data_IF_131192797906
#
_entry.id   IF_131192797906
#
_cell.length_a   1.000
_cell.length_b   1.000
_cell.length_c   1.000
_cell.angle_alpha   90.00
_cell.angle_beta   90.00
_cell.angle_gamma   90.00
#
_symmetry.space_group_name_H-M   'P 1'
#
loop_
_entity.id
_entity.type
_entity.pdbx_description
1 polymer ?
#
# COMPACT_ATOMS: atom_id res chain seq x y z
N UNK A 1 -1.97 -24.12 -11.09
CA UNK A 1 -3.37 -24.65 -10.15
C UNK A 1 -4.37 -23.66 -10.11
N UNK A 2 -5.71 -24.43 -9.97
CA UNK A 2 -7.06 -23.81 -9.68
C UNK A 2 -7.73 -23.79 -8.61
N UNK A 3 -8.57 -22.83 -8.36
CA UNK A 3 -9.63 -22.75 -6.89
C UNK A 3 -10.66 -22.93 -7.73
N UNK A 4 -11.72 -24.25 -6.80
CA UNK A 4 -12.85 -24.66 -7.43
C UNK A 4 -13.59 -24.66 -5.70
N UNK A 5 -14.90 -24.52 -5.99
CA UNK A 5 -15.66 -25.18 -4.92
C UNK A 5 -15.09 -26.31 -4.58
N UNK A 6 -15.41 -26.79 -3.45
CA UNK A 6 -15.25 -28.36 -2.89
C UNK A 6 -16.60 -28.86 -2.74
N UNK A 7 -16.22 -30.35 -3.58
CA UNK A 7 -17.59 -31.26 -3.45
C UNK A 7 -17.27 -31.96 -2.57
N UNK A 8 -17.88 -32.62 -1.51
CA UNK A 8 -17.58 -33.34 -0.52
C UNK A 8 -17.86 -35.20 -1.22
N UNK A 9 -18.51 -35.04 -1.96
CA UNK A 9 -18.80 -36.48 -2.75
C UNK A 9 -17.46 -37.04 -3.74
N UNK A 10 -17.24 -36.06 -4.09
CA UNK A 10 -15.90 -36.19 -5.18
C UNK A 10 -14.46 -35.97 -4.71
N UNK A 11 -14.41 -35.01 -3.81
CA UNK A 11 -13.23 -34.50 -3.10
C UNK A 11 -12.65 -35.19 -1.82
N UNK A 12 -13.53 -35.65 -1.31
CA UNK A 12 -13.72 -36.47 0.06
C UNK A 12 -11.98 -37.47 0.31
N UNK A 13 -12.33 -38.24 -0.52
CA UNK A 13 -11.53 -39.22 -1.27
C UNK A 13 -9.76 -39.16 -1.00
N UNK A 14 -9.63 -37.80 -1.79
CA UNK A 14 -8.51 -37.04 -1.90
C UNK A 14 -7.48 -36.83 -0.79
N UNK A 15 -8.06 -36.06 0.23
CA UNK A 15 -7.98 -35.75 1.32
C UNK A 15 -7.84 -36.64 2.40
N UNK A 16 -8.85 -37.13 2.54
CA UNK A 16 -9.17 -38.51 3.67
C UNK A 16 -8.00 -38.83 4.42
N UNK A 17 -6.29 -39.07 3.87
CA UNK A 17 -5.59 -39.59 4.51
C UNK A 17 -4.31 -38.53 4.62
N UNK A 18 -4.57 -37.17 4.14
CA UNK A 18 -3.57 -36.30 4.18
C UNK A 18 -3.12 -35.82 5.30
N UNK A 19 -3.87 -36.31 6.60
CA UNK A 19 -3.86 -35.97 8.11
C UNK A 19 -4.09 -37.10 8.99
N UNK A 20 -2.62 -37.57 9.15
CA UNK A 20 -2.54 -39.38 9.70
C UNK A 20 -2.33 -39.22 11.43
N UNK A 21 -2.24 -38.35 11.52
CA UNK A 21 -1.83 -38.28 13.47
C UNK A 21 -2.95 -37.30 14.08
N UNK A 22 -3.56 -37.33 15.42
CA UNK A 22 -4.51 -37.29 16.04
C UNK A 22 -3.98 -35.20 16.46
N UNK A 23 -2.37 -35.19 16.55
CA UNK A 23 -1.84 -34.03 16.85
C UNK A 23 -1.89 -32.69 15.20
N UNK A 24 -1.46 -33.09 14.52
CA UNK A 24 -1.51 -32.22 13.55
C UNK A 24 -2.89 -32.28 12.70
N UNK A 25 -3.97 -33.37 13.38
CA UNK A 25 -5.18 -32.34 13.02
C UNK A 25 -6.16 -31.77 14.01
N UNK A 26 -5.52 -31.86 15.54
CA UNK A 26 -6.09 -30.73 16.50
C UNK A 26 -5.25 -29.47 15.81
N UNK A 27 -4.12 -29.86 15.26
CA UNK A 27 -3.35 -28.06 14.59
C UNK A 27 -3.96 -27.75 13.37
N UNK A 28 -4.81 -28.57 12.46
CA UNK A 28 -6.09 -28.36 11.61
C UNK A 28 -6.85 -27.91 11.60
N UNK A 29 -7.74 -28.23 12.39
CA UNK A 29 -9.32 -27.86 12.95
C UNK A 29 -9.46 -27.42 14.71
N UNK A 30 -8.35 -27.45 15.41
CA UNK A 30 -9.03 -27.12 16.87
C UNK A 30 -9.89 -28.26 17.31
N UNK A 31 -9.69 -29.74 17.03
CA UNK A 31 -10.83 -30.72 17.46
C UNK A 31 -12.21 -29.94 17.05
N UNK A 32 -12.51 -29.28 15.87
CA UNK A 32 -13.96 -28.70 15.52
C UNK A 32 -14.51 -29.75 15.04
N UNK A 33 -13.55 -30.88 14.06
CA UNK A 33 -14.02 -32.34 13.34
C UNK A 33 -13.11 -33.17 14.35
N UNK A 34 -14.14 -34.66 14.11
CA UNK A 34 -13.47 -35.88 15.16
C UNK A 34 -12.41 -36.15 14.61
N UNK A 35 -11.49 -36.70 15.32
CA UNK A 35 -10.53 -37.87 14.75
C UNK A 35 -11.03 -39.11 15.11
N UNK A 36 -10.68 -40.05 14.17
CA UNK A 36 -10.05 -39.72 12.94
C UNK A 36 -11.05 -39.36 11.86
N UNK A 37 -10.30 -38.03 10.75
CA UNK A 37 -11.09 -37.39 9.24
C UNK A 37 -12.09 -38.66 9.04
N UNK A 38 -13.84 -38.15 9.24
CA UNK A 38 -14.80 -38.70 8.18
C UNK A 38 -15.71 -38.08 7.37
N UNK A 39 -16.02 -38.51 5.90
CA UNK A 39 -16.75 -37.79 5.60
C UNK A 39 -18.28 -37.19 5.95
N UNK A 40 -18.92 -38.18 7.34
CA UNK A 40 -19.80 -37.62 7.64
C UNK A 40 -19.52 -36.19 8.70
N UNK A 41 -18.78 -36.53 9.85
CA UNK A 41 -18.39 -35.32 10.61
C UNK A 41 -17.81 -34.09 9.81
N UNK A 42 -16.94 -34.46 8.36
CA UNK A 42 -16.82 -33.03 8.05
C UNK A 42 -17.91 -32.43 6.91
N UNK A 43 -18.75 -33.38 6.99
CA UNK A 43 -19.98 -32.48 6.18
C UNK A 43 -21.11 -32.14 6.69
N UNK A 44 -20.96 -32.50 8.60
CA UNK A 44 -21.77 -32.28 9.35
C UNK A 44 -20.97 -30.65 9.83
N UNK A 45 -19.27 -30.56 10.12
CA UNK A 45 -18.59 -29.73 10.86
C UNK A 45 -19.05 -28.64 8.84
N UNK A 46 -19.11 -28.93 8.10
CA UNK A 46 -18.93 -27.87 6.70
C UNK A 46 -20.42 -27.22 6.91
N UNK A 47 -21.65 -28.08 7.07
CA UNK A 47 -22.95 -27.79 7.14
C UNK A 47 -23.23 -26.30 8.07
N UNK A 48 -22.60 -27.09 9.09
CA UNK A 48 -22.79 -26.00 10.71
C UNK A 48 -22.05 -24.59 10.31
N UNK A 49 -21.07 -25.07 9.82
CA UNK A 49 -20.06 -23.44 9.30
C UNK A 49 -20.53 -22.52 8.32
N UNK A 50 -20.99 -22.99 7.44
CA UNK A 50 -21.70 -22.56 5.86
C UNK A 50 -23.19 -21.91 6.30
N UNK A 51 -24.28 -22.53 7.64
CA UNK A 51 -25.02 -22.07 8.37
C UNK A 51 -24.67 -20.94 9.29
N UNK A 52 -23.73 -20.84 10.05
CA UNK A 52 -23.20 -19.82 11.20
C UNK A 52 -22.59 -18.76 10.46
N UNK A 53 -21.94 -18.60 9.66
CA UNK A 53 -20.82 -18.25 9.64
C UNK A 53 -20.69 -17.67 7.71
N UNK A 54 -21.54 -18.65 7.36
CA UNK A 54 -21.18 -18.16 5.66
C UNK A 54 -20.26 -18.64 5.40
N UNK A 55 -19.56 -19.40 5.47
CA UNK A 55 -17.99 -20.38 5.34
C UNK A 55 -18.79 -21.27 3.94
N UNK A 56 -17.71 -20.93 2.53
CA UNK A 56 -17.17 -21.66 1.80
C UNK A 56 -16.54 -22.99 1.47
N UNK A 57 -16.55 -23.98 1.35
CA UNK A 57 -15.00 -25.08 1.21
C UNK A 57 -14.53 -24.79 -0.03
N UNK A 58 -13.57 -24.84 -0.23
CA UNK A 58 -12.78 -24.74 -1.63
C UNK A 58 -12.11 -25.97 -1.72
N UNK A 59 -11.59 -26.12 -2.76
CA UNK A 59 -10.45 -27.21 -3.37
C UNK A 59 -9.18 -26.56 -4.36
N UNK A 60 -7.93 -26.43 -3.87
CA UNK A 60 -7.09 -26.19 -5.36
C UNK A 60 -6.81 -27.40 -5.99
N UNK A 61 -7.04 -27.32 -6.58
CA UNK A 61 -6.95 -28.55 -8.43
C UNK A 61 -5.54 -28.30 -9.36
N UNK A 62 -4.45 -29.16 -9.12
CA UNK A 62 -3.27 -29.43 -9.65
C UNK A 62 -3.68 -29.04 -11.32
N UNK A 63 -2.48 -28.50 -12.07
CA UNK A 63 -2.97 -28.44 -13.79
C UNK A 63 -3.44 -29.73 -14.49
N UNK A 64 -3.21 -31.24 -12.94
CA UNK A 64 -2.90 -32.42 -14.35
C UNK A 64 -4.55 -32.82 -13.44
N UNK A 65 -5.13 -31.91 -12.84
CA UNK A 65 -7.30 -31.81 -12.74
C UNK A 65 -6.73 -32.72 -10.84
N UNK A 66 -5.40 -32.93 -10.19
CA UNK A 66 -5.66 -33.27 -8.77
C UNK A 66 -5.95 -32.60 -7.78
N UNK A 67 -6.86 -33.13 -6.61
CA UNK A 67 -7.00 -32.05 -5.93
C UNK A 67 -6.24 -32.40 -4.51
N UNK A 68 -5.08 -31.23 -4.46
CA UNK A 68 -4.24 -30.63 -3.89
C UNK A 68 -4.13 -29.76 -2.62
N UNK A 69 -4.84 -29.46 -2.43
CA UNK A 69 -4.72 -28.56 -0.73
C UNK A 69 -6.40 -27.91 -0.89
N UNK A 70 -7.33 -27.87 0.58
CA UNK A 70 -8.60 -27.71 1.01
C UNK A 70 -8.65 -26.81 2.14
N UNK A 71 -9.27 -25.86 1.66
CA UNK A 71 -9.38 -24.37 2.85
C UNK A 71 -11.22 -24.31 2.57
N UNK A 72 -11.49 -23.70 4.32
CA UNK A 72 -12.77 -22.98 3.97
C UNK A 72 -12.37 -21.27 4.05
N UNK A 73 -13.57 -20.52 3.59
CA UNK A 73 -13.15 -18.95 3.93
C UNK A 73 -14.98 -18.16 4.09
N UNK A 74 -14.69 -17.42 4.83
CA UNK A 74 -16.47 -16.57 5.00
C UNK A 74 -15.72 -15.61 5.20
N UNK A 75 -16.40 -14.42 4.76
CA UNK A 75 -16.38 -12.78 4.31
C UNK A 75 -17.56 -12.51 5.70
N UNK A 76 -17.23 -11.85 6.19
CA UNK A 76 -17.69 -11.02 7.45
C UNK A 76 -17.52 -9.11 7.20
N UNK A 77 -18.95 -8.96 6.95
CA UNK A 77 -19.59 -7.87 6.40
C UNK A 77 -19.39 -6.92 7.26
N UNK A 78 -18.82 -6.96 8.80
CA UNK A 78 -19.17 -5.58 9.78
C UNK A 78 -17.94 -5.02 9.62
N UNK A 79 -16.40 -5.99 9.63
CA UNK A 79 -14.91 -5.95 9.44
C UNK A 79 -14.73 -5.53 8.20
N UNK A 80 -15.57 -5.86 6.73
CA UNK A 80 -14.97 -6.26 5.55
C UNK A 80 -13.74 -6.83 5.11
N UNK A 81 -13.60 -8.27 6.31
CA UNK A 81 -12.17 -8.96 6.11
C UNK A 81 -13.20 -10.33 6.26
N UNK A 82 -11.95 -11.23 5.26
CA UNK A 82 -12.11 -12.54 4.86
C UNK A 82 -11.63 -13.29 5.92
N UNK A 83 -12.02 -14.65 6.67
CA UNK A 83 -11.44 -15.97 7.59
C UNK A 83 -10.80 -16.70 6.56
N UNK A 84 -9.79 -17.05 6.73
CA UNK A 84 -9.80 -18.37 6.01
C UNK A 84 -9.15 -19.30 7.46
N UNK A 85 -10.08 -21.14 6.78
CA UNK A 85 -10.08 -21.58 7.71
C UNK A 85 -10.02 -23.27 7.05
N UNK A 86 -9.06 -24.24 8.07
CA UNK A 86 -8.84 -25.24 7.87
C UNK A 86 -8.11 -25.35 6.96
N UNK A 87 -7.24 -24.92 6.41
CA UNK A 87 -5.66 -24.88 5.26
C UNK A 87 -5.31 -26.03 5.60
N UNK A 88 -5.17 -26.83 4.63
CA UNK A 88 -4.71 -28.11 4.09
C UNK A 88 -4.25 -28.66 2.55
N UNK A 89 -3.03 -28.70 2.91
CA UNK A 89 -2.34 -29.49 1.34
C UNK A 89 -1.75 -30.70 1.62
N UNK A 90 -1.94 -31.47 0.18
CA UNK A 90 -1.43 -32.99 0.34
C UNK A 90 -0.47 -32.97 0.34
N UNK A 91 0.27 -34.07 1.35
CA UNK A 91 1.67 -34.74 2.24
C UNK A 91 2.39 -34.41 0.65
N UNK A 92 1.92 -34.93 -0.04
CA UNK A 92 2.66 -35.55 -1.58
C UNK A 92 3.50 -34.41 -1.93
N UNK A 93 2.59 -33.34 -1.85
CA UNK A 93 2.56 -31.82 -2.72
C UNK A 93 3.78 -30.74 -1.45
N UNK A 94 3.94 -31.78 -0.81
CA UNK A 94 4.82 -30.32 0.11
C UNK A 94 6.31 -30.25 -0.23
N UNK A 95 6.79 -28.95 -0.09
CA UNK A 95 8.08 -28.59 -0.62
C UNK A 95 8.00 -27.86 -2.22
N UNK A 96 6.93 -27.86 -2.99
CA UNK A 96 6.80 -27.74 -3.90
C UNK A 96 6.02 -26.20 -4.47
N UNK A 97 5.90 -25.19 -2.78
CA UNK A 97 5.34 -24.09 -2.91
C UNK A 97 3.76 -24.13 -3.02
N UNK A 98 2.72 -25.59 -3.31
CA UNK A 98 1.76 -25.77 -3.34
C UNK A 98 0.39 -24.63 -2.72
N UNK A 99 1.22 -24.73 -1.32
CA UNK A 99 0.44 -23.81 0.22
C UNK A 99 0.40 -22.66 -0.32
N UNK A 100 1.49 -21.99 -0.61
CA UNK A 100 1.85 -20.65 -1.11
C UNK A 100 1.16 -20.46 -1.87
N UNK A 101 1.06 -20.81 -3.56
CA UNK A 101 0.53 -20.46 -4.43
C UNK A 101 -1.25 -20.48 -4.23
N UNK A 102 -1.72 -22.01 -3.34
CA UNK A 102 -2.76 -21.70 -2.98
C UNK A 102 -3.45 -20.35 -2.37
N UNK A 103 -2.46 -20.64 -1.06
CA UNK A 103 -2.93 -19.25 -0.12
C UNK A 103 -3.13 -17.84 -1.14
N UNK A 104 -2.07 -17.60 -1.85
CA UNK A 104 -1.87 -16.38 -2.76
C UNK A 104 -3.15 -16.38 -4.18
N UNK A 105 -3.98 -17.37 -4.25
CA UNK A 105 -5.02 -17.12 -5.17
C UNK A 105 -6.07 -17.42 -4.18
N UNK A 106 -6.26 -17.61 -2.98
CA UNK A 106 -6.92 -17.36 -2.01
C UNK A 106 -7.60 -15.72 -1.67
N UNK A 107 -6.22 -15.48 -1.52
CA UNK A 107 -6.24 -14.34 -1.24
C UNK A 107 -6.44 -12.97 -2.72
N UNK A 108 -6.31 -13.59 -3.37
CA UNK A 108 -6.14 -12.71 -4.78
C UNK A 108 -7.72 -12.85 -4.96
N UNK A 109 -8.40 -13.93 -4.91
CA UNK A 109 -9.81 -14.03 -4.90
C UNK A 109 -10.62 -13.48 -4.09
N UNK A 110 -10.26 -13.34 -2.60
CA UNK A 110 -10.77 -12.68 -1.78
C UNK A 110 -11.43 -10.63 -1.96
N UNK A 111 -10.48 -10.47 -2.44
CA UNK A 111 -10.31 -8.97 -2.44
C UNK A 111 -10.73 -8.69 -4.36
N UNK A 112 -10.60 -9.56 -5.09
CA UNK A 112 -11.65 -9.63 -6.84
C UNK A 112 -13.13 -9.87 -6.52
N UNK A 113 -13.62 -10.66 -5.67
CA UNK A 113 -14.73 -11.19 -5.44
C UNK A 113 -16.10 -10.24 -4.32
N UNK A 114 -14.92 -9.67 -3.49
CA UNK A 114 -15.51 -9.02 -2.18
C UNK A 114 -15.06 -7.68 -1.77
N UNK A 115 -15.97 -7.23 -1.32
CA UNK A 115 -15.11 -5.63 -0.26
C UNK A 115 -14.24 -5.96 0.66
N UNK A 116 -13.57 -6.86 0.47
CA UNK A 116 -13.15 -7.17 1.52
C UNK A 116 -11.47 -6.31 1.82
N UNK A 117 -11.07 -5.97 2.86
CA UNK A 117 -9.79 -4.63 2.80
C UNK A 117 -8.59 -5.56 3.73
N UNK A 118 -8.90 -6.78 3.86
CA UNK A 118 -8.06 -7.86 4.44
C UNK A 118 -8.47 -9.55 4.69
N UNK A 119 -7.83 -9.97 4.66
CA UNK A 119 -7.66 -11.46 4.37
C UNK A 119 -6.69 -11.97 5.89
N UNK A 120 -7.52 -12.39 6.79
CA UNK A 120 -7.14 -13.02 7.99
C UNK A 120 -7.23 -14.59 7.98
N UNK A 121 -6.13 -14.82 9.10
CA UNK A 121 -6.28 -16.36 9.91
C UNK A 121 -6.14 -16.86 10.76
N UNK A 122 -6.43 -18.19 11.57
CA UNK A 122 -5.40 -18.02 12.88
C UNK A 122 -4.75 -19.46 12.69
N UNK A 123 -3.47 -19.64 13.25
CA UNK A 123 -2.61 -20.57 13.38
C UNK A 123 -1.88 -20.50 15.13
N UNK A 124 -1.74 -22.01 15.08
CA UNK A 124 -1.39 -22.45 16.58
C UNK A 124 -0.01 -22.20 16.48
N UNK A 125 0.64 -21.25 17.01
CA UNK A 125 2.17 -20.47 17.23
C UNK A 125 3.65 -21.98 17.19
N UNK A 126 2.65 -23.40 17.66
CA UNK A 126 3.32 -24.61 17.69
C UNK A 126 3.33 -25.25 16.66
N UNK A 127 2.74 -24.31 15.12
CA UNK A 127 2.59 -24.87 13.83
C UNK A 127 3.22 -24.12 13.49
N UNK A 128 4.96 -24.28 13.77
CA UNK A 128 6.06 -23.06 13.16
C UNK A 128 6.35 -23.33 11.45
N UNK A 129 5.63 -24.46 10.89
CA UNK A 129 5.96 -24.33 9.54
C UNK A 129 4.68 -23.85 9.23
N UNK A 130 3.41 -24.06 9.43
CA UNK A 130 2.30 -23.17 8.64
C UNK A 130 2.39 -21.66 8.86
N UNK A 131 2.99 -21.23 10.36
CA UNK A 131 2.84 -19.70 10.39
C UNK A 131 4.25 -19.18 9.40
N UNK A 132 5.47 -20.19 9.32
CA UNK A 132 6.67 -19.86 8.77
C UNK A 132 5.96 -19.60 7.06
N UNK A 133 4.39 -20.81 6.63
CA UNK A 133 4.44 -20.60 5.35
C UNK A 133 3.58 -19.41 4.92
N UNK A 134 2.09 -18.88 5.69
CA UNK A 134 1.69 -17.48 6.07
C UNK A 134 2.39 -16.50 6.19
N UNK A 135 3.88 -16.23 6.40
CA UNK A 135 4.48 -15.10 6.68
C UNK A 135 5.56 -14.80 5.25
N UNK A 136 5.58 -16.25 4.37
CA UNK A 136 6.14 -16.20 3.29
C UNK A 136 5.37 -15.89 2.02
N UNK A 137 3.92 -15.70 2.56
CA UNK A 137 2.88 -15.80 1.24
C UNK A 137 2.75 -13.66 1.91
N UNK A 138 3.24 -13.59 3.09
CA UNK A 138 2.87 -11.93 2.94
C UNK A 138 1.75 -11.57 4.52
N UNK A 139 1.54 -12.97 4.96
CA UNK A 139 0.34 -12.26 6.24
C UNK A 139 1.58 -12.27 7.56
N UNK A 140 1.03 -11.29 8.26
CA UNK A 140 1.71 -10.12 9.16
C UNK A 140 0.86 -10.82 10.76
N UNK A 141 1.62 -11.08 11.77
CA UNK A 141 1.24 -11.54 12.64
C UNK A 141 0.41 -10.29 13.53
N UNK A 142 -0.95 -9.99 13.72
CA UNK A 142 -2.23 -9.15 14.47
C UNK A 142 -1.93 -9.41 15.99
N UNK A 143 -2.16 -10.72 17.02
CA UNK A 143 -2.61 -10.84 17.84
C UNK A 143 -2.18 -11.98 18.14
N UNK A 144 -1.42 -11.81 19.48
CA UNK A 144 -0.94 -13.55 19.95
C UNK A 144 -2.19 -13.37 21.29
N UNK A 145 -2.66 -14.37 21.87
CA UNK A 145 -3.37 -15.04 22.64
C UNK A 145 -2.93 -16.51 23.31
N UNK A 146 -1.87 -16.20 24.16
CA UNK A 146 -1.07 -17.12 25.03
C UNK A 146 -2.00 -17.97 25.68
N UNK A 147 -2.19 -19.73 25.49
CA UNK A 147 -2.69 -20.65 26.29
C UNK A 147 -4.33 -20.67 25.97
N UNK A 148 -4.43 -20.44 24.60
CA UNK A 148 -5.98 -20.01 23.93
C UNK A 148 -6.53 -21.73 23.67
N UNK A 149 -5.62 -22.79 23.63
CA UNK A 149 -6.17 -24.36 23.78
C UNK A 149 -5.51 -25.44 24.21
N UNK A 150 -6.27 -25.95 24.83
CA UNK A 150 -5.84 -27.02 25.38
C UNK A 150 -5.54 -28.39 25.01
N UNK A 151 -4.91 -29.04 24.22
CA UNK A 151 -4.40 -30.12 23.82
C UNK A 151 -3.63 -31.30 24.91
N UNK A 152 -4.38 -32.13 25.48
CA UNK A 152 -4.02 -33.25 26.11
C UNK A 152 -3.47 -32.20 26.89
N UNK A 153 -2.19 -32.40 27.62
CA UNK A 153 -0.83 -31.83 28.57
C UNK A 153 -0.73 -31.00 28.06
N UNK A 154 -0.81 -30.27 26.83
CA UNK A 154 -0.03 -29.50 26.22
C UNK A 154 -0.95 -27.91 26.10
N UNK A 155 -0.93 -26.96 26.34
CA UNK A 155 -1.53 -25.49 26.01
C UNK A 155 -0.68 -24.93 25.03
N UNK A 156 -1.83 -24.43 24.31
CA UNK A 156 -1.18 -23.90 22.76
C UNK A 156 -1.48 -22.31 23.22
N UNK A 157 -0.77 -21.57 21.73
CA UNK A 157 -1.00 -20.25 21.97
C UNK A 157 -2.23 -19.86 20.25
N UNK A 158 -2.94 -18.59 20.55
CA UNK A 158 -3.65 -18.79 18.64
C UNK A 158 -3.07 -17.27 18.33
N UNK A 159 -2.01 -17.30 17.02
CA UNK A 159 -1.73 -16.54 16.67
C UNK A 159 -2.81 -15.78 15.96
N UNK A 160 -3.30 -14.95 15.25
CA UNK A 160 -3.85 -14.38 14.40
C UNK A 160 -3.18 -14.10 13.43
N UNK A 161 -3.12 -13.85 11.88
CA UNK A 161 -2.67 -13.68 11.24
C UNK A 161 -3.50 -12.29 10.08
N UNK A 162 -2.96 -11.52 9.62
CA UNK A 162 -3.83 -10.85 8.54
C UNK A 162 -2.55 -10.54 6.99
N UNK A 163 -3.28 -10.47 6.40
CA UNK A 163 -2.92 -10.20 4.67
C UNK A 163 -3.72 -8.76 4.62
N UNK A 164 -3.20 -7.69 4.58
CA UNK A 164 -4.01 -6.81 4.47
C UNK A 164 -4.37 -6.63 2.53
N UNK A 165 -5.58 -6.52 2.64
CA UNK A 165 -5.56 -5.24 1.04
C UNK A 165 -4.37 -4.21 1.44
N UNK A 166 -3.53 -4.52 0.81
CA UNK A 166 -2.21 -2.99 0.54
C UNK A 166 -3.68 -2.60 -0.16
N UNK A 167 -4.27 -1.53 -0.08
CA UNK A 167 -4.79 -0.73 -1.22
C UNK A 167 -3.11 0.00 -1.58
N UNK A 168 -3.20 -0.50 -3.06
CA UNK A 168 -1.99 -0.52 -3.81
C UNK A 168 -2.39 1.53 -3.71
N UNK A 169 -1.22 2.42 -3.51
CA UNK A 169 -1.76 3.62 -3.44
C UNK A 169 -1.68 3.61 -4.97
N UNK A 170 -3.04 4.23 -5.26
CA UNK A 170 -3.10 4.50 -6.91
C UNK A 170 -2.06 4.98 -7.65
N UNK A 171 -1.19 5.78 -6.99
CA UNK A 171 0.21 6.43 -7.59
C UNK A 171 1.06 5.54 -8.31
N UNK A 172 1.07 4.15 -7.77
CA UNK A 172 1.73 3.50 -8.26
C UNK A 172 1.63 2.49 -9.40
N UNK A 173 0.18 2.54 -9.64
CA UNK A 173 -0.16 2.06 -10.64
C UNK A 173 -0.44 2.77 -11.75
N UNK A 174 -0.50 4.51 -11.88
CA UNK A 174 0.11 5.12 -12.88
C UNK A 174 1.12 5.24 -13.86
N UNK A 175 0.90 4.88 -14.88
CA UNK A 175 2.30 5.15 -15.66
C UNK A 175 2.84 6.55 -15.74
N UNK A 176 4.24 6.42 -15.99
CA UNK A 176 4.95 8.11 -15.87
C UNK A 176 4.54 8.98 -17.52
N UNK A 177 4.20 8.15 -18.35
CA UNK A 177 4.01 8.27 -19.60
C UNK A 177 2.53 9.11 -19.58
N UNK A 178 1.22 8.70 -18.95
CA UNK A 178 -0.09 9.06 -18.83
C UNK A 178 -0.56 10.23 -18.13
N UNK A 179 0.77 10.52 -17.03
CA UNK A 179 0.67 11.62 -16.07
C UNK A 179 1.37 12.38 -16.72
N UNK A 180 2.53 12.36 -17.66
CA UNK A 180 3.13 13.82 -17.88
C UNK A 180 2.73 14.45 -19.36
N UNK A 181 1.84 12.84 -20.00
CA UNK A 181 1.07 13.79 -21.11
C UNK A 181 0.10 14.38 -21.16
N UNK A 182 -0.89 13.82 -19.14
CA UNK A 182 -1.93 14.63 -18.69
C UNK A 182 -1.67 15.89 -18.72
N UNK A 183 -0.15 15.96 -17.82
CA UNK A 183 0.07 17.34 -16.90
C UNK A 183 0.63 18.65 -17.94
N UNK A 184 1.25 17.84 -19.21
CA UNK A 184 1.42 18.71 -20.42
C UNK A 184 0.68 18.86 -21.18
N UNK A 185 -0.29 18.58 -21.30
CA UNK A 185 -1.82 19.42 -22.46
C UNK A 185 -1.70 21.02 -22.10
N UNK A 186 -1.90 21.04 -23.23
CA UNK A 186 -2.35 22.90 -23.27
C UNK A 186 -3.26 23.09 -22.70
N UNK A 187 -4.39 22.67 -22.41
CA UNK A 187 -5.54 22.79 -21.52
C UNK A 187 -5.12 22.14 -20.28
N UNK A 188 -4.65 21.62 -20.06
CA UNK A 188 -4.07 21.73 -18.32
C UNK A 188 -2.97 22.51 -18.12
N UNK A 189 -2.18 22.21 -18.58
CA UNK A 189 -0.27 23.27 -18.57
C UNK A 189 0.52 23.30 -17.04
N UNK A 190 -0.81 21.91 -16.32
CA UNK A 190 0.21 21.85 -14.85
C UNK A 190 1.63 21.92 -14.89
N UNK A 191 2.17 20.97 -15.86
CA UNK A 191 3.61 20.37 -16.33
C UNK A 191 4.56 21.82 -15.87
N UNK A 192 4.02 22.40 -17.17
CA UNK A 192 4.76 23.75 -17.23
C UNK A 192 4.64 24.50 -16.23
N UNK A 193 3.80 24.89 -15.49
CA UNK A 193 3.66 26.16 -14.88
C UNK A 193 4.63 25.64 -13.62
N UNK A 194 4.54 24.29 -13.12
CA UNK A 194 4.81 23.90 -12.24
C UNK A 194 6.44 24.03 -12.25
N UNK A 195 6.88 23.57 -13.70
CA UNK A 195 8.19 23.71 -13.69
C UNK A 195 9.45 24.58 -13.47
N UNK A 196 8.14 26.18 -13.79
CA UNK A 196 8.40 27.59 -13.75
C UNK A 196 8.44 28.24 -12.28
N UNK A 197 7.72 27.54 -11.42
CA UNK A 197 7.19 27.87 -10.24
C UNK A 197 8.88 27.19 -9.54
N UNK A 198 9.15 26.00 -9.74
CA UNK A 198 9.51 25.44 -8.96
C UNK A 198 11.15 25.69 -9.05
N UNK A 199 11.55 26.54 -10.34
CA UNK A 199 12.65 27.19 -11.17
C UNK A 199 13.28 28.68 -9.78
N UNK A 200 12.13 28.82 -9.45
CA UNK A 200 11.81 30.02 -7.99
C UNK A 200 12.36 29.48 -6.90
N UNK A 201 11.60 28.71 -6.59
CA UNK A 201 11.76 27.41 -5.60
C UNK A 201 13.49 27.33 -5.02
N UNK A 202 14.02 26.73 -5.99
CA UNK A 202 15.18 26.26 -5.95
C UNK A 202 16.28 28.04 -5.81
N UNK A 203 15.97 28.75 -6.17
CA UNK A 203 16.37 30.02 -6.71
C UNK A 203 16.30 30.89 -5.26
N UNK A 204 15.27 31.00 -4.56
CA UNK A 204 14.72 32.21 -4.21
C UNK A 204 15.31 32.04 -2.59
N UNK A 205 15.79 30.85 -2.24
CA UNK A 205 16.26 30.91 -0.80
C UNK A 205 17.68 30.33 -0.43
N UNK A 206 18.67 31.09 0.50
CA UNK A 206 19.58 30.57 0.85
C UNK A 206 20.19 29.18 1.54
N UNK A 207 20.17 28.40 0.71
CA UNK A 207 19.86 26.88 0.99
C UNK A 207 21.24 25.96 0.40
N UNK A 208 21.31 25.05 1.02
CA UNK A 208 22.69 24.17 0.39
C UNK A 208 22.18 22.90 0.35
N UNK A 209 20.91 22.62 1.02
CA UNK A 209 20.58 20.83 0.63
C UNK A 209 18.78 20.85 0.33
N UNK A 210 18.36 19.90 -0.77
CA UNK A 210 16.87 20.69 -1.08
C UNK A 210 16.02 18.92 -1.07
N UNK A 211 14.80 18.89 -0.62
CA UNK A 211 14.27 17.83 -0.62
C UNK A 211 13.00 17.95 -1.65
N UNK A 212 12.37 17.25 -2.50
CA UNK A 212 11.50 17.41 -3.46
C UNK A 212 10.68 16.13 -3.20
N UNK A 213 9.09 15.82 -2.16
CA UNK A 213 8.44 15.30 -2.13
C UNK A 213 7.30 15.55 -2.95
N UNK A 214 7.50 13.52 -3.49
CA UNK A 214 6.23 13.77 -5.16
C UNK A 214 7.37 13.68 -6.17
N UNK A 215 8.16 13.79 -6.56
CA UNK A 215 9.52 13.82 -7.26
C UNK A 215 8.62 14.14 -8.70
N UNK A 216 8.02 12.72 -8.71
CA UNK A 216 7.66 12.10 -9.98
C UNK A 216 8.65 12.39 -11.11
N UNK A 217 8.33 12.06 -12.44
CA UNK A 217 9.63 12.25 -13.47
C UNK A 217 10.81 13.19 -13.40
N UNK A 218 10.42 14.12 -12.14
CA UNK A 218 12.00 14.83 -12.26
C UNK A 218 11.74 16.07 -12.67
N UNK A 219 10.22 16.69 -12.99
CA UNK A 219 10.25 18.16 -13.43
C UNK A 219 10.91 19.38 -12.55
N UNK A 220 11.36 20.02 -13.02
CA UNK A 220 11.90 21.19 -12.73
C UNK A 220 13.55 20.92 -12.01
N UNK A 221 14.23 19.40 -11.92
CA UNK A 221 15.32 19.44 -11.55
C UNK A 221 16.42 19.70 -12.48
N UNK A 222 16.04 20.02 -13.20
CA UNK A 222 17.45 20.72 -14.46
C UNK A 222 17.53 22.14 -13.83
N UNK A 223 16.51 22.67 -13.45
CA UNK A 223 17.09 24.28 -12.79
C UNK A 223 17.60 24.04 -11.55
N UNK A 224 18.22 22.74 -10.73
CA UNK A 224 19.25 23.15 -9.79
C UNK A 224 20.23 23.57 -10.06
N UNK A 225 21.25 24.41 -9.40
CA UNK A 225 22.38 24.43 -9.45
C UNK A 225 23.59 23.72 -8.74
N UNK A 226 24.31 23.40 -9.02
CA UNK A 226 25.18 22.17 -8.79
C UNK A 226 26.19 22.72 -7.73
N UNK A 227 26.79 24.75 -7.96
CA UNK A 227 27.71 25.45 -7.38
C UNK A 227 27.04 25.29 -6.18
N UNK A 228 25.19 25.32 -6.11
CA UNK A 228 24.62 25.76 -4.81
C UNK A 228 24.47 24.49 -3.93
N UNK A 229 23.99 23.62 -4.47
CA UNK A 229 23.27 22.23 -3.90
C UNK A 229 24.09 21.10 -3.67
N UNK A 230 24.71 21.02 -2.11
CA UNK A 230 25.37 20.07 -2.32
C UNK A 230 24.83 18.72 -1.97
N UNK A 231 23.63 18.54 -1.79
CA UNK A 231 22.56 17.53 -1.98
C UNK A 231 21.79 17.64 -2.58
N UNK A 232 20.69 16.67 -2.96
CA UNK A 232 19.34 16.94 -3.49
C UNK A 232 18.79 15.53 -3.09
N UNK A 233 17.17 15.47 -2.40
CA UNK A 233 16.61 14.26 -2.04
C UNK A 233 15.74 14.20 -3.60
N UNK A 234 14.92 13.03 -4.26
CA UNK A 234 13.94 12.87 -4.89
C UNK A 234 13.05 11.98 -4.44
N UNK A 235 12.23 12.21 -3.52
CA UNK A 235 11.06 11.32 -2.72
C UNK A 235 9.99 11.06 -3.41
N UNK A 236 9.41 9.78 -4.02
CA UNK A 236 8.41 8.95 -4.50
C UNK A 236 7.68 7.62 -3.95
N UNK A 237 6.41 7.47 -3.98
CA UNK A 237 6.48 6.56 -3.56
C UNK A 237 6.38 5.33 -4.85
N UNK A 238 6.34 5.57 -6.06
CA UNK A 238 6.31 5.14 -7.24
C UNK A 238 7.69 5.00 -7.94
N UNK A 239 8.10 3.59 -7.41
CA UNK A 239 9.74 3.01 -7.49
C UNK A 239 9.90 3.35 -9.29
N UNK A 240 9.34 3.15 -10.32
CA UNK A 240 9.49 3.46 -11.77
C UNK A 240 9.44 4.68 -12.54
N UNK A 241 9.06 5.81 -11.18
CA UNK A 241 9.36 7.38 -11.18
C UNK A 241 10.77 7.39 -11.11
N UNK A 242 10.76 7.02 -10.06
CA UNK A 242 12.60 7.47 -9.28
C UNK A 242 13.26 6.86 -10.22
N UNK A 243 12.88 5.62 -10.92
CA UNK A 243 13.91 5.09 -12.13
C UNK A 243 14.21 5.74 -12.97
N UNK A 244 12.98 6.74 -13.76
CA UNK A 244 13.23 7.78 -14.91
C UNK A 244 13.82 8.78 -14.42
N UNK A 245 13.62 9.35 -13.07
CA UNK A 245 14.46 10.26 -12.66
C UNK A 245 16.15 9.81 -12.71
N UNK A 246 15.90 9.01 -12.02
CA UNK A 246 17.56 8.41 -12.42
C UNK A 246 18.01 8.58 -13.81
N UNK A 247 17.21 7.15 -14.50
CA UNK A 247 17.64 7.79 -15.74
C UNK A 247 18.29 8.81 -16.71
N UNK A 248 17.35 10.08 -16.24
CA UNK A 248 17.29 11.20 -16.35
C UNK A 248 18.56 11.92 -15.96
N UNK A 249 18.79 12.04 -14.93
CA UNK A 249 19.83 12.92 -13.93
C UNK A 249 20.66 12.60 -13.27
N UNK A 250 20.73 11.09 -13.25
CA UNK A 250 22.39 10.36 -12.43
C UNK A 250 23.77 10.56 -13.34
N UNK A 251 23.53 11.48 -14.14
CA UNK A 251 24.79 11.32 -15.06
C UNK A 251 25.74 12.34 -14.19
N UNK A 252 26.80 12.92 -14.35
CA UNK A 252 27.82 13.62 -14.05
C UNK A 252 27.66 14.89 -14.61
N UNK A 253 27.19 14.84 -15.82
CA UNK A 253 27.33 16.58 -15.69
C UNK A 253 25.70 16.74 -15.32
N UNK A 254 25.45 16.58 -14.62
CA UNK A 254 23.69 16.63 -14.49
C UNK A 254 23.93 16.49 -13.24
N UNK A 255 23.22 15.60 -12.04
CA UNK A 255 23.00 15.89 -10.71
C UNK A 255 23.47 14.88 -10.17
N UNK A 256 24.31 13.63 -11.14
CA UNK A 256 25.47 12.89 -10.76
C UNK A 256 26.04 13.21 -9.04
N UNK A 257 26.43 12.20 -8.14
CA UNK A 257 26.94 12.79 -7.27
C UNK A 257 26.33 13.57 -6.18
N UNK A 258 25.09 14.11 -6.62
CA UNK A 258 24.17 15.15 -5.74
C UNK A 258 22.79 14.66 -5.58
N UNK A 259 22.10 14.34 -6.51
CA UNK A 259 21.19 13.58 -6.23
C UNK A 259 20.67 12.33 -5.47
N UNK A 260 19.84 12.25 -4.58
CA UNK A 260 19.68 10.31 -3.91
C UNK A 260 17.93 10.02 -4.28
N UNK A 261 17.53 9.29 -5.09
CA UNK A 261 16.07 8.74 -5.14
C UNK A 261 15.53 7.92 -3.56
N UNK A 262 14.78 8.16 -3.24
CA UNK A 262 14.22 7.31 -2.12
C UNK A 262 12.32 6.79 -2.05
N UNK A 263 12.25 5.74 -2.01
CA UNK A 263 11.28 5.17 -2.29
C UNK A 263 10.65 5.38 -0.86
N UNK A 264 9.42 6.17 -0.67
CA UNK A 264 8.21 5.92 0.27
C UNK A 264 7.51 6.14 0.32
N UNK A 265 6.23 5.60 1.10
CA UNK A 265 5.45 6.19 1.17
C UNK A 265 5.19 7.08 2.78
N UNK A 266 4.34 8.47 2.08
CA UNK A 266 4.68 9.30 3.28
C UNK A 266 3.82 8.99 4.53
N UNK A 267 2.87 8.82 4.11
CA UNK A 267 2.09 7.89 4.99
C UNK A 267 2.24 7.21 6.10
N UNK A 268 3.26 6.59 5.54
CA UNK A 268 3.98 5.34 6.84
C UNK A 268 5.57 5.50 6.81
N UNK A 269 6.37 6.06 5.94
CA UNK A 269 7.72 5.36 5.79
C UNK A 269 8.65 6.75 6.16
N UNK A 270 7.79 7.91 7.32
CA UNK A 270 8.93 9.00 7.32
C UNK A 270 10.04 8.90 7.87
N UNK A 271 10.14 7.76 8.65
CA UNK A 271 11.51 7.57 8.82
C UNK A 271 12.69 7.45 8.43
N UNK A 272 12.42 7.39 7.10
CA UNK A 272 13.55 6.71 6.37
C UNK A 272 14.34 8.13 5.57
N UNK A 273 13.41 9.51 6.21
CA UNK A 273 13.91 10.49 4.68
C UNK A 273 14.76 11.28 5.87
N UNK A 274 15.73 11.58 4.87
CA UNK A 274 17.14 12.65 5.96
C UNK A 274 16.70 13.80 5.82
N UNK A 275 17.65 14.50 6.93
CA UNK A 275 17.30 16.27 6.67
C UNK A 275 17.62 16.46 5.41
N UNK A 276 16.96 17.85 5.14
CA UNK A 276 17.01 18.67 4.16
C UNK A 276 16.92 20.56 4.26
N UNK A 277 17.37 21.50 3.55
CA UNK A 277 17.03 23.00 4.62
C UNK A 277 16.22 22.98 3.61
N UNK A 278 15.81 23.06 2.48
CA UNK A 278 14.59 23.00 1.33
C UNK A 278 13.99 22.23 1.41
N UNK A 279 12.06 21.75 1.61
CA UNK A 279 11.15 20.66 1.70
C UNK A 279 10.69 21.53 0.37
N UNK A 280 10.45 20.79 -0.55
CA UNK A 280 9.04 21.62 -1.86
C UNK A 280 8.14 20.30 -1.98
N UNK A 281 6.97 20.51 -1.92
CA UNK A 281 6.10 19.37 -1.68
C UNK A 281 4.92 20.19 -2.71
N UNK A 282 5.19 20.04 -3.90
CA UNK A 282 4.27 20.43 -5.63
C UNK A 282 2.68 19.54 -5.63
N UNK A 283 1.72 19.81 -5.40
CA UNK A 283 0.59 19.10 -5.47
C UNK A 283 0.31 18.12 -5.04
N UNK A 284 1.73 17.42 -3.76
CA UNK A 284 1.50 16.27 -3.03
C UNK A 284 0.72 16.18 -1.58
N UNK A 285 0.14 17.57 -1.33
CA UNK A 285 -0.37 17.57 -0.20
C UNK A 285 -1.57 17.32 -0.24
N UNK A 286 -2.28 17.24 -1.38
CA UNK A 286 -3.98 16.82 -1.79
C UNK A 286 -3.54 15.28 -1.48
N UNK A 287 -2.65 13.99 -1.89
CA UNK A 287 -2.99 12.87 -2.14
C UNK A 287 -2.53 12.25 -0.15
N UNK A 288 -1.58 13.17 0.70
CA UNK A 288 -1.08 12.55 1.78
C UNK A 288 -1.84 13.23 3.19
N UNK A 289 -2.72 14.25 2.63
CA UNK A 289 -2.72 15.40 3.63
C UNK A 289 -1.97 16.05 4.48
N UNK A 290 -2.63 16.87 5.19
CA UNK A 290 -2.24 17.67 6.63
C UNK A 290 -1.47 17.07 7.33
N UNK A 291 -1.59 16.07 8.05
CA UNK A 291 -1.18 15.00 8.82
C UNK A 291 -0.06 14.37 8.54
N UNK A 292 0.11 13.75 7.54
CA UNK A 292 1.41 13.00 6.72
C UNK A 292 2.24 13.52 6.75
N UNK A 293 2.08 15.01 5.56
CA UNK A 293 2.56 16.29 5.33
C UNK A 293 3.72 16.84 7.25
N UNK A 294 3.03 17.37 7.27
CA UNK A 294 3.43 17.67 9.19
C UNK A 294 4.55 17.00 9.51
N UNK A 295 3.91 15.63 9.36
CA UNK A 295 4.89 14.70 9.98
C UNK A 295 6.37 14.57 9.32
N UNK A 296 5.96 14.57 8.10
CA UNK A 296 7.18 14.34 7.45
C UNK A 296 8.00 15.82 7.26
N UNK A 297 7.36 17.05 7.24
CA UNK A 297 8.50 18.59 8.06
C UNK A 297 9.17 18.33 9.13
N UNK A 298 8.57 18.04 9.97
CA UNK A 298 9.17 18.05 11.31
C UNK A 298 9.93 17.07 11.42
N UNK A 299 9.89 15.33 11.20
CA UNK A 299 11.02 14.68 11.15
C UNK A 299 12.11 15.32 10.02
N UNK A 300 12.15 16.19 8.69
CA UNK A 300 13.08 16.53 7.92
C UNK A 300 13.77 17.47 8.59
N UNK A 301 13.24 18.40 9.25
CA UNK A 301 13.40 19.29 10.14
C UNK A 301 14.06 20.60 8.89
N UNK A 302 13.30 20.68 8.45
CA UNK A 302 14.11 22.41 7.36
C UNK A 302 13.89 23.74 7.74
N UNK A 303 14.61 24.19 6.91
CA UNK A 303 14.73 25.40 7.43
C UNK A 303 13.48 26.36 6.52
N UNK A 304 13.57 26.16 5.32
CA UNK A 304 12.23 26.50 4.42
C UNK A 304 11.53 25.43 4.03
N UNK A 305 9.91 25.55 3.81
CA UNK A 305 8.84 24.95 3.34
C UNK A 305 8.32 25.46 2.22
N UNK A 306 8.55 25.00 1.49
CA UNK A 306 8.27 25.62 0.15
C UNK A 306 6.77 24.73 -0.63
N UNK A 307 5.48 24.55 -1.19
CA UNK A 307 4.45 23.97 -1.32
C UNK A 307 3.87 24.74 -2.25
N UNK A 308 2.94 23.93 -3.11
CA UNK A 308 2.30 24.24 -4.37
C UNK A 308 1.03 23.40 -4.16
N UNK A 309 -0.21 23.95 -4.25
CA UNK A 309 -1.67 23.26 -4.22
C UNK A 309 -2.73 24.48 -5.19
N UNK A 310 -3.38 23.07 -5.63
CA UNK A 310 -4.17 23.50 -6.43
C UNK A 310 -5.44 24.20 -5.99
N UNK A 311 -6.17 25.03 -6.36
CA UNK A 311 -7.56 25.34 -5.96
C UNK A 311 -8.21 25.33 -7.01
N UNK A 312 -9.27 24.98 -7.41
CA UNK A 312 -9.97 24.76 -7.68
C UNK A 312 -11.13 26.10 -8.22
N UNK A 313 -11.26 26.56 -9.04
CA UNK A 313 -12.51 27.57 -8.98
C UNK A 313 -14.27 27.08 -9.41
N UNK A 314 -13.98 26.22 -10.01
CA UNK A 314 -15.42 25.61 -10.06
C UNK A 314 -15.14 23.50 -9.43
N UNK A 315 -16.76 23.58 -9.09
CA UNK A 315 -16.54 22.55 -7.99
C UNK A 315 -16.93 21.18 -8.78
N UNK A 316 -16.97 20.82 -9.83
CA UNK A 316 -17.62 19.56 -10.06
C UNK A 316 -16.60 18.40 -10.45
N UNK A 317 -15.18 18.68 -11.15
CA UNK A 317 -13.74 18.01 -11.14
C UNK A 317 -12.60 18.45 -10.75
N UNK A 318 -12.19 17.91 -9.90
CA UNK A 318 -10.72 18.19 -9.15
C UNK A 318 -9.39 17.61 -10.21
N UNK A 319 -9.53 16.73 -10.97
CA UNK A 319 -8.41 16.56 -12.26
C UNK A 319 -9.19 17.09 -13.22
N UNK A 320 -8.01 17.51 -14.02
CA UNK A 320 -8.30 18.38 -15.79
C UNK A 320 -9.05 17.45 -16.43
N UNK A 321 -9.75 17.76 -17.50
CA UNK A 321 -10.43 16.58 -18.83
C UNK A 321 -9.37 16.38 -19.25
N UNK A 322 -8.86 15.21 -19.95
CA UNK A 322 -8.29 14.87 -20.42
C UNK A 322 -8.15 13.26 -21.23
N UNK A 323 -7.49 12.94 -22.56
CA UNK A 323 -7.63 11.97 -23.27
C UNK A 323 -7.26 10.45 -21.96
N UNK A 324 -6.22 10.79 -20.94
CA UNK A 324 -5.60 9.65 -19.74
C UNK A 324 -6.43 10.06 -18.86
N UNK A 325 -7.41 10.37 -18.53
CA UNK A 325 -8.81 10.78 -17.61
C UNK A 325 -8.89 9.32 -16.75
N UNK A 326 -8.52 7.90 -17.53
CA UNK A 326 -8.86 6.69 -17.01
C UNK A 326 -7.80 6.33 -16.07
N UNK A 327 -7.18 6.92 -16.42
CA UNK A 327 -5.47 6.94 -15.90
C UNK A 327 -5.92 7.29 -13.73
N UNK A 328 -6.53 8.11 -13.79
CA UNK A 328 -6.83 8.52 -12.12
C UNK A 328 -7.95 8.29 -11.48
N UNK A 329 -8.91 7.29 -11.89
CA UNK A 329 -10.14 7.09 -11.81
C UNK A 329 -9.79 6.58 -9.96
N UNK A 330 -8.75 5.83 -10.45
CA UNK A 330 -8.32 5.38 -8.42
C UNK A 330 -7.96 6.40 -7.41
N UNK A 331 -7.91 7.74 -7.79
CA UNK A 331 -7.03 8.38 -7.16
C UNK A 331 -8.28 9.76 -6.42
N UNK A 332 -9.17 9.24 -6.21
CA UNK A 332 -10.44 9.71 -4.93
C UNK A 332 -10.88 8.53 -4.12
N UNK A 333 -10.00 7.78 -3.54
CA UNK A 333 -9.77 6.90 -2.77
C UNK A 333 -8.48 7.83 -1.41
N UNK A 334 -7.78 9.01 -2.14
CA UNK A 334 -6.60 9.55 -1.82
C UNK A 334 -6.63 10.82 -1.64
N UNK A 335 -7.47 11.00 -2.86
CA UNK A 335 -7.57 13.07 -2.81
C UNK A 335 -8.54 13.09 -1.30
N UNK A 336 -7.61 14.80 -0.93
CA UNK A 336 -8.26 15.31 -0.28
C UNK A 336 -8.82 16.69 -0.54
N UNK A 337 -9.49 17.44 0.02
CA UNK A 337 -9.89 18.28 -0.67
C UNK A 337 -8.79 19.72 -0.04
N UNK A 338 -8.21 20.63 -0.83
CA UNK A 338 -6.91 21.13 0.25
C UNK A 338 -8.03 23.08 0.47
N UNK A 339 -8.10 23.32 1.77
CA UNK A 339 -8.21 24.57 2.02
C UNK A 339 -6.49 25.44 2.39
N UNK A 340 -6.15 26.68 1.96
CA UNK A 340 -5.07 27.19 1.89
C UNK A 340 -5.07 27.71 3.97
N UNK A 341 -6.42 27.92 4.34
CA UNK A 341 -6.26 28.62 5.63
C UNK A 341 -6.03 27.17 6.53
N UNK A 342 -5.95 26.20 6.28
CA UNK A 342 -5.78 24.76 7.19
C UNK A 342 -4.20 24.37 6.20
N UNK A 343 -3.77 24.54 6.17
CA UNK A 343 -2.52 24.69 5.71
C UNK A 343 -1.35 25.37 5.73
N UNK A 344 -2.05 26.31 6.29
CA UNK A 344 -1.53 27.85 6.83
C UNK A 344 -1.48 27.82 8.37
N UNK A 345 -2.47 27.46 9.29
CA UNK A 345 -2.58 27.00 10.19
C UNK A 345 -1.60 25.52 10.86
N UNK A 346 -1.38 24.55 10.07
CA UNK A 346 -0.76 23.64 10.26
C UNK A 346 0.54 23.81 10.44
N UNK A 347 0.91 24.81 9.21
CA UNK A 347 2.23 25.44 9.33
C UNK A 347 2.90 26.11 10.89
N UNK A 348 1.96 26.83 10.76
CA UNK A 348 2.28 28.14 12.04
C UNK A 348 2.09 27.05 13.09
N UNK A 349 1.50 26.21 13.82
CA UNK A 349 1.36 25.20 15.17
C UNK A 349 2.32 24.19 14.89
N UNK A 350 3.29 24.19 13.35
CA UNK A 350 4.78 23.56 13.69
C UNK A 350 6.07 24.78 14.10
N UNK A 351 5.15 26.59 13.96
CA UNK A 351 6.63 26.75 14.40
C UNK A 351 6.54 27.63 13.05
N UNK A 352 6.30 27.42 11.79
CA UNK A 352 6.86 28.25 11.10
C UNK A 352 5.75 29.26 10.46
N UNK A 353 6.84 30.45 9.89
CA UNK A 353 6.01 31.39 9.82
C UNK A 353 5.36 31.71 8.13
N UNK A 354 4.86 32.03 7.36
CA UNK A 354 4.90 32.45 5.91
C UNK A 354 5.44 33.63 5.76
N UNK A 355 6.31 33.17 4.31
CA UNK A 355 6.95 34.55 3.94
C UNK A 355 6.96 34.96 2.71
N UNK A 356 6.24 34.07 1.79
CA UNK A 356 6.08 34.10 -0.05
C UNK A 356 4.44 33.63 0.22
N UNK A 357 3.47 34.48 -0.86
CA UNK A 357 2.78 33.92 -1.75
C UNK A 357 2.68 34.26 -2.39
N UNK A 358 1.75 33.53 -3.52
CA UNK A 358 2.04 33.70 -5.44
C UNK A 358 1.29 32.76 -5.81
N UNK A 359 0.50 33.00 -6.71
CA UNK A 359 -0.23 32.27 -7.73
C UNK A 359 -0.22 32.35 -9.20
N UNK A 360 -0.36 31.68 -9.83
CA UNK A 360 -0.85 31.20 -11.08
C UNK A 360 -2.19 30.68 -12.08
N UNK A 361 -2.46 31.08 -12.73
CA UNK A 361 -3.43 30.74 -13.62
C UNK A 361 -3.13 29.71 -14.62
N UNK A 362 -3.85 28.20 -14.30
CA UNK A 362 -4.25 27.48 -15.53
C UNK A 362 -5.35 27.73 -16.70
N UNK A 363 -5.06 27.23 -18.14
CA UNK A 363 -6.13 27.66 -18.73
C UNK A 363 -7.54 26.96 -18.72
N UNK A 364 -7.23 25.83 -17.34
CA UNK A 364 -8.89 25.26 -17.63
C UNK A 364 -9.72 25.99 -16.24
N UNK A 365 -9.34 27.41 -15.89
CA UNK A 365 -9.84 27.88 -14.82
C UNK A 365 -8.99 28.01 -13.62
N UNK A 366 -8.37 26.82 -12.84
CA UNK A 366 -7.77 26.32 -11.72
C UNK A 366 -6.74 27.30 -11.74
N UNK A 367 -6.01 26.93 -10.40
CA UNK A 367 -5.16 28.16 -9.67
C UNK A 367 -4.07 27.24 -9.01
N UNK A 368 -2.77 27.37 -9.48
CA UNK A 368 -1.32 27.09 -8.53
C UNK A 368 -0.99 28.07 -7.86
N UNK A 369 -1.19 27.80 -6.32
CA UNK A 369 -1.17 28.54 -4.95
C UNK A 369 0.33 28.15 -4.65
N UNK A 370 1.44 28.78 -4.28
CA UNK A 370 2.32 28.98 -3.76
C UNK A 370 2.61 29.15 -2.32
N UNK A 371 3.01 28.86 -1.64
CA UNK A 371 2.93 28.99 0.22
C UNK A 371 4.50 28.46 0.38
N UNK A 372 5.07 29.57 1.16
CA UNK A 372 6.59 29.46 1.07
C UNK A 372 6.58 29.64 3.29
N UNK A 373 7.06 28.81 3.55
CA UNK A 373 7.08 28.90 5.26
C UNK A 373 8.40 29.07 5.94
N UNK A 374 9.16 29.48 6.52
CA UNK A 374 10.79 29.51 7.35
C UNK A 374 10.07 29.45 8.96
N UNK A 375 10.98 28.73 9.09
CA UNK A 375 10.97 28.59 10.75
C UNK A 375 11.19 29.85 11.04
N UNK A 376 10.37 30.38 12.74
CA UNK A 376 10.34 31.08 13.36
C UNK A 376 11.50 31.42 14.25
N UNK A 377 12.39 32.18 14.14
CA UNK A 377 13.71 32.01 14.83
C UNK A 377 12.79 33.62 16.25
N UNK A 378 12.90 33.26 17.43
CA UNK A 378 12.87 33.63 18.44
C UNK A 378 14.28 34.63 19.02
#
# INVERSE_FOLDING_TARGET
MKLRKFEIDSDFEAMKDWITDERMHAMWCANLIKYPLSKEHLAETLAEIAKRFGDVPYAAVSDDGEVTGFFCYAFNNETKEVMLKFVVVDPEARGKGIAREMLSLAVKQAFETSEAVGVQLNVFPENQRAKKCYEKVGFVERNLTPNAFTYKDESWGRCNMIFRKELNNPWKEISLDDYENHMSLDSVNQLQTLNKMMKQQLSDYDVFSAMILGVAGGNGLEHIDKNKYKKVYGVDINEDYLQKVYERYSSEDKLGGILECIPADLTKDVEVLPSAELVIADLLIEYIGYQAFAKAVKHINPKVVSCIIQINTDTENWVSDSPYLHAFDGLDAVHHQMEEAELRETMKKMGYTEIRSDMESLPNGKVLVRVDFQVYEQ
#
